data_IF_139335136035
#
_entry.id   IF_139335136035
#
_cell.length_a   1.000
_cell.length_b   1.000
_cell.length_c   1.000
_cell.angle_alpha   90.00
_cell.angle_beta   90.00
_cell.angle_gamma   90.00
#
_symmetry.space_group_name_H-M   'P 1'
#
loop_
_entity.id
_entity.type
_entity.pdbx_description
1 polymer ?
#
# COMPACT_ATOMS: atom_id res chain seq x y z
N UNK A 1 14.19 16.25 9.20
CA UNK A 1 13.02 16.55 8.70
C UNK A 1 12.73 15.57 7.73
N UNK A 2 11.98 14.46 8.03
CA UNK A 2 11.75 13.36 6.96
C UNK A 2 11.36 13.75 5.32
N UNK A 3 11.69 14.44 4.87
CA UNK A 3 10.90 14.82 3.65
C UNK A 3 10.25 13.72 3.45
N UNK A 4 8.67 13.45 3.01
CA UNK A 4 8.31 12.77 2.34
C UNK A 4 7.95 12.99 1.21
N UNK A 5 8.15 13.20 0.00
CA UNK A 5 7.89 13.93 -1.15
C UNK A 5 6.39 13.15 -1.60
N UNK A 6 5.34 13.96 -1.37
CA UNK A 6 4.04 13.27 -1.80
C UNK A 6 4.20 12.67 -3.37
N UNK A 7 3.65 11.56 -3.01
CA UNK A 7 3.48 10.87 -4.29
C UNK A 7 2.02 10.35 -4.72
N UNK A 8 1.92 10.88 -6.00
CA UNK A 8 -0.04 10.66 -6.78
C UNK A 8 -0.33 9.15 -6.04
N UNK A 9 -1.76 9.04 -5.73
CA UNK A 9 -2.06 7.57 -6.09
C UNK A 9 -1.56 6.60 -6.96
N UNK A 10 -1.97 6.87 -7.71
CA UNK A 10 -0.76 5.88 -9.12
C UNK A 10 0.43 6.16 -9.45
N UNK A 11 1.10 7.22 -8.08
CA UNK A 11 2.69 6.73 -8.08
C UNK A 11 3.64 6.25 -7.27
N UNK A 12 2.46 5.46 -6.27
CA UNK A 12 3.10 4.85 -4.98
C UNK A 12 3.21 3.36 -5.53
N UNK A 13 4.36 2.57 -5.07
CA UNK A 13 4.56 1.16 -5.17
C UNK A 13 4.69 0.60 -4.03
N UNK A 14 4.43 -0.71 -4.02
CA UNK A 14 4.52 -1.47 -2.56
C UNK A 14 5.92 -1.19 -2.54
N UNK A 15 6.04 -1.06 -0.89
CA UNK A 15 7.50 -0.50 0.03
C UNK A 15 8.15 -2.03 -0.10
N UNK A 16 7.74 -3.52 -0.32
CA UNK A 16 8.14 -4.71 -0.08
C UNK A 16 8.38 -5.08 -1.29
N UNK A 17 7.61 -5.28 -2.45
CA UNK A 17 8.55 -5.62 -3.62
C UNK A 17 9.10 -4.76 -4.63
N UNK A 18 8.41 -3.70 -4.44
CA UNK A 18 8.53 -2.17 -5.54
C UNK A 18 7.67 -2.30 -6.59
N UNK A 19 7.19 -2.97 -6.74
CA UNK A 19 6.24 -3.43 -7.82
C UNK A 19 4.57 -2.68 -7.25
N UNK A 20 4.04 -1.83 -8.91
CA UNK A 20 2.43 -1.12 -8.82
C UNK A 20 1.72 -2.08 -9.24
N UNK A 21 1.79 -3.51 -10.12
CA UNK A 21 1.45 -4.49 -10.07
C UNK A 21 0.36 -5.09 -9.24
N UNK A 22 -1.04 -5.95 -9.82
CA UNK A 22 -1.96 -6.36 -8.51
C UNK A 22 -2.49 -5.24 -7.59
N UNK A 23 -2.80 -4.19 -8.73
CA UNK A 23 -3.66 -2.90 -8.07
C UNK A 23 -5.18 -3.23 -7.22
N UNK A 24 -5.65 -4.18 -7.42
CA UNK A 24 -6.99 -4.82 -6.62
C UNK A 24 -6.24 -5.05 -5.33
N UNK A 25 -5.12 -5.97 -5.16
CA UNK A 25 -4.40 -6.23 -4.18
C UNK A 25 -3.70 -4.96 -3.18
N UNK A 26 -3.86 -3.75 -3.99
CA UNK A 26 -3.07 -2.58 -3.39
C UNK A 26 -3.23 -1.85 -2.77
N UNK A 27 -2.75 -1.46 -1.08
CA UNK A 27 -3.47 -1.48 0.13
C UNK A 27 -2.68 -0.05 0.25
N UNK A 28 -3.23 1.29 0.90
CA UNK A 28 -3.24 2.70 1.11
C UNK A 28 -2.84 2.62 2.63
N UNK A 29 -2.01 3.51 3.17
CA UNK A 29 -1.82 3.50 4.55
C UNK A 29 -2.20 5.44 4.92
N UNK A 30 -3.17 5.68 5.30
CA UNK A 30 -4.17 6.82 5.43
C UNK A 30 -3.03 7.98 6.17
N UNK A 31 -2.48 7.59 7.38
CA UNK A 31 -1.16 8.22 8.77
C UNK A 31 -0.34 8.47 7.71
N UNK A 32 -0.02 7.46 6.47
CA UNK A 32 1.43 7.48 6.58
C UNK A 32 2.00 7.59 4.54
N UNK A 33 0.39 7.63 3.91
CA UNK A 33 0.71 7.84 2.23
C UNK A 33 1.63 6.82 1.70
N UNK A 34 1.63 5.62 2.77
CA UNK A 34 2.42 4.62 1.97
C UNK A 34 1.89 3.51 1.01
N UNK A 35 2.51 2.69 0.09
CA UNK A 35 1.66 1.58 -0.27
C UNK A 35 2.03 0.31 -0.11
N UNK A 36 1.58 -0.88 -0.03
CA UNK A 36 1.58 -2.06 -0.15
C UNK A 36 0.58 -3.39 -0.63
N UNK A 37 1.26 -3.90 -1.04
CA UNK A 37 0.02 -5.47 -1.49
C UNK A 37 -0.30 -6.10 -0.16
N UNK A 38 -1.56 -6.38 -0.42
CA UNK A 38 -1.96 -7.42 0.99
C UNK A 38 -1.10 -8.72 0.90
N UNK A 39 -0.90 -9.26 -0.34
CA UNK A 39 -0.18 -10.80 -0.19
C UNK A 39 1.24 -10.27 0.14
N UNK A 40 2.39 -8.93 0.74
CA UNK A 40 3.15 -8.59 0.54
C UNK A 40 3.15 -8.73 1.72
N UNK A 41 2.19 -8.41 2.95
CA UNK A 41 2.26 -8.50 4.09
C UNK A 41 2.67 -9.49 4.62
N UNK A 42 3.10 -9.35 6.05
CA UNK A 42 3.11 -10.98 6.96
C UNK A 42 2.42 -10.44 8.23
N UNK A 43 1.44 -11.12 8.64
CA UNK A 43 0.46 -12.30 7.75
C UNK A 43 -0.07 -11.60 6.23
N UNK A 44 0.22 -12.27 5.53
CA UNK A 44 -0.86 -12.09 4.42
C UNK A 44 -2.52 -11.73 4.44
N UNK A 45 -2.69 -10.41 3.98
CA UNK A 45 -4.06 -9.79 3.73
C UNK A 45 -4.61 -10.18 2.76
N UNK A 46 -5.28 -11.21 2.54
CA UNK A 46 -5.71 -11.51 0.89
C UNK A 46 -7.72 -10.78 1.21
N UNK A 47 -8.17 -10.34 1.76
CA UNK A 47 -9.39 -9.82 2.44
C UNK A 47 -9.61 -8.43 2.74
N UNK A 48 -9.45 -7.51 1.79
CA UNK A 48 -10.31 -6.56 2.30
C UNK A 48 -10.79 -6.55 3.83
N UNK A 49 -10.65 -6.05 5.08
CA UNK A 49 -12.05 -6.32 5.82
C UNK A 49 -13.02 -5.93 5.29
N UNK A 50 -14.39 -6.82 5.94
CA UNK A 50 -15.29 -5.94 5.43
C UNK A 50 -15.87 -4.85 6.74
N UNK A 51 -15.12 -3.41 6.41
CA UNK A 51 -15.07 -2.59 7.77
C UNK A 51 -13.98 -1.42 7.50
N UNK A 52 -14.17 -0.31 8.14
CA UNK A 52 -13.47 0.88 8.08
C UNK A 52 -11.88 0.54 8.69
N UNK A 53 -11.02 0.56 7.79
CA UNK A 53 -9.34 0.74 8.59
C UNK A 53 -9.00 2.04 8.33
#
# INVERSE_FOLDING_TARGET
VRSNPWKCGECKSCEICGSKDNAEDFLFCDGCDRGWHGPCLDPPMHETPDGDW
#
